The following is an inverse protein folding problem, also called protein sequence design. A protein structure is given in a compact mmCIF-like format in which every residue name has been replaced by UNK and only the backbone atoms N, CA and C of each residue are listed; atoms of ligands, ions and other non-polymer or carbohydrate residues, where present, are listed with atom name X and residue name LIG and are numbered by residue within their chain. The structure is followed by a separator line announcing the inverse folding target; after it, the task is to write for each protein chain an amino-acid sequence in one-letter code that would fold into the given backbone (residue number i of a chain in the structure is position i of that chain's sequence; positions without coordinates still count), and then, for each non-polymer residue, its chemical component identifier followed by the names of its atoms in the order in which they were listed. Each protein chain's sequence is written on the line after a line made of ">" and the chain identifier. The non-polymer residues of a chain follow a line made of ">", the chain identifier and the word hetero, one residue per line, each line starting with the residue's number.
data_IF_360966065974
#
_entry.id   IF_360966065974
#
_cell.length_a   1.000
_cell.length_b   1.000
_cell.length_c   1.000
_cell.angle_alpha   90.00
_cell.angle_beta   90.00
_cell.angle_gamma   90.00
#
_symmetry.space_group_name_H-M   'P 1'
#
loop_
_entity.id
_entity.type
_entity.pdbx_description
1 polymer ?
#
# COMPACT_ATOMS: atom_id res chain seq x y z
N UNK A 1 25.90 8.92 -17.55
CA UNK A 1 24.94 9.43 -16.77
C UNK A 1 25.46 8.74 -15.29
N UNK A 2 25.49 9.18 -14.42
CA UNK A 2 26.08 9.06 -12.71
C UNK A 2 24.68 7.88 -12.50
N UNK A 3 25.12 6.46 -12.46
CA UNK A 3 24.11 5.27 -12.37
C UNK A 3 23.61 5.89 -11.05
N UNK A 4 24.55 5.86 -9.75
CA UNK A 4 24.52 6.27 -8.37
C UNK A 4 23.80 7.18 -7.74
N UNK A 5 24.12 8.60 -9.20
CA UNK A 5 23.10 9.44 -8.35
C UNK A 5 22.13 9.52 -9.24
N UNK A 6 21.41 8.81 -10.02
CA UNK A 6 20.08 8.37 -10.30
C UNK A 6 19.34 7.53 -9.43
N UNK A 7 20.13 6.57 -8.83
CA UNK A 7 19.75 5.58 -7.65
C UNK A 7 19.36 6.40 -6.58
N UNK A 8 20.29 7.32 -6.03
CA UNK A 8 20.09 8.18 -4.79
C UNK A 8 18.62 9.51 -4.58
N UNK A 9 18.36 10.10 -6.41
CA UNK A 9 17.11 10.69 -6.51
C UNK A 9 16.08 10.02 -6.34
N UNK A 10 16.09 8.62 -6.97
CA UNK A 10 14.81 8.00 -7.49
C UNK A 10 14.05 7.35 -5.61
N UNK A 11 15.36 6.16 -5.26
CA UNK A 11 14.91 5.57 -4.62
C UNK A 11 14.79 6.57 -2.60
N UNK A 12 16.11 7.61 -2.64
CA UNK A 12 16.17 7.67 -1.31
C UNK A 12 15.47 9.36 -1.49
N UNK A 13 16.09 10.41 -2.24
CA UNK A 13 15.69 11.82 -2.33
C UNK A 13 14.04 12.06 -2.92
N UNK A 14 13.68 12.05 -3.91
CA UNK A 14 12.62 11.63 -4.58
C UNK A 14 11.34 11.26 -3.23
N UNK A 15 11.20 9.92 -2.86
CA UNK A 15 10.17 9.74 -1.56
C UNK A 15 10.24 10.39 -0.23
N UNK A 16 11.50 11.31 0.07
CA UNK A 16 11.69 11.89 0.48
C UNK A 16 10.83 13.19 0.45
N UNK A 17 11.57 13.87 -0.11
CA UNK A 17 10.40 14.91 -0.56
C UNK A 17 9.28 15.35 -0.71
N UNK A 18 8.50 13.93 -1.58
CA UNK A 18 7.20 13.14 -1.69
C UNK A 18 6.67 13.43 -0.24
N UNK A 19 7.18 12.83 1.02
CA UNK A 19 6.59 12.86 2.29
C UNK A 19 6.75 13.65 2.61
N UNK A 20 7.37 14.57 2.93
CA UNK A 20 7.68 16.14 3.43
C UNK A 20 6.24 16.94 2.78
N UNK A 21 5.98 16.97 1.43
CA UNK A 21 5.24 17.56 0.76
C UNK A 21 3.63 16.89 0.81
N UNK A 22 3.44 15.80 1.29
CA UNK A 22 2.33 15.07 1.94
C UNK A 22 2.26 15.68 3.27
N UNK A 23 2.87 15.91 4.17
CA UNK A 23 2.98 16.19 5.55
C UNK A 23 2.30 17.59 5.88
N UNK A 24 2.91 18.50 5.03
CA UNK A 24 2.74 19.83 4.79
C UNK A 24 0.92 20.16 4.29
N UNK A 25 0.54 19.15 3.72
CA UNK A 25 -0.83 19.24 2.31
C UNK A 25 -1.68 18.60 3.70
N UNK A 26 -1.26 16.88 4.22
CA UNK A 26 -2.46 17.09 5.37
C UNK A 26 -2.72 17.89 7.07
N UNK A 27 -1.25 18.35 7.39
CA UNK A 27 -1.34 19.94 8.22
C UNK A 27 -2.26 20.64 7.91
N UNK A 28 -1.88 21.34 6.16
CA UNK A 28 -2.98 22.42 5.80
C UNK A 28 -4.19 21.91 5.75
N UNK A 29 -4.62 21.03 5.05
CA UNK A 29 -6.01 20.35 5.45
C UNK A 29 -6.45 20.09 6.84
N UNK A 30 -6.03 19.41 7.92
CA UNK A 30 -6.41 19.48 8.97
C UNK A 30 -6.99 20.95 9.62
N UNK A 31 -5.67 22.19 9.28
CA UNK A 31 -6.14 23.48 9.74
C UNK A 31 -7.21 24.03 9.28
N UNK A 32 -7.60 23.63 8.05
CA UNK A 32 -8.71 24.01 7.07
C UNK A 32 -9.92 23.52 7.43
N UNK A 33 -10.00 22.18 8.45
CA UNK A 33 -11.27 21.38 8.36
C UNK A 33 -11.68 21.97 9.85
N UNK A 34 -10.49 22.17 10.66
CA UNK A 34 -10.72 22.78 11.91
C UNK A 34 -11.34 24.09 11.93
N UNK A 35 -11.13 24.96 11.24
CA UNK A 35 -11.48 26.27 11.03
C UNK A 35 -12.81 26.54 10.13
N UNK A 36 -13.22 25.05 9.01
CA UNK A 36 -14.48 24.69 8.66
C UNK A 36 -15.24 24.90 9.55
N UNK A 37 -15.23 23.84 10.78
CA UNK A 37 -15.96 23.67 11.91
C UNK A 37 -16.00 24.67 13.02
N UNK A 38 -14.86 25.30 13.10
CA UNK A 38 -15.11 26.38 13.98
C UNK A 38 -16.20 27.57 13.32
N UNK A 39 -16.21 27.81 11.85
CA UNK A 39 -17.06 28.47 11.09
C UNK A 39 -18.30 28.43 10.96
N UNK A 40 -18.14 26.96 11.59
CA UNK A 40 -20.02 26.32 11.29
C UNK A 40 -20.26 26.00 10.15
N UNK A 41 -19.40 26.05 9.20
CA UNK A 41 -19.96 25.48 7.70
C UNK A 41 -19.77 23.85 7.66
N UNK A 42 -19.31 23.32 8.86
CA UNK A 42 -18.94 21.95 8.86
C UNK A 42 -19.15 21.12 10.02
N UNK A 43 -20.27 20.38 10.66
CA UNK A 43 -20.78 19.96 11.72
C UNK A 43 -19.60 19.10 11.95
N UNK A 44 -18.58 18.90 13.32
CA UNK A 44 -17.72 18.64 13.79
C UNK A 44 -18.33 16.95 14.02
N UNK A 45 -19.62 16.52 14.18
CA UNK A 45 -20.19 15.17 14.20
C UNK A 45 -20.66 15.23 12.89
N UNK A 46 -20.07 13.57 12.81
CA UNK A 46 -20.85 13.25 11.36
C UNK A 46 -21.28 11.73 11.09
N UNK A 47 -22.30 11.65 10.41
CA UNK A 47 -22.96 10.16 10.85
C UNK A 47 -22.12 9.35 9.90
N UNK A 48 -21.80 8.21 10.27
CA UNK A 48 -21.00 6.89 9.98
C UNK A 48 -21.73 6.41 8.35
N UNK A 49 -21.30 6.83 7.22
CA UNK A 49 -22.06 5.59 6.73
C UNK A 49 -22.52 4.31 6.33
N UNK A 50 -22.07 3.56 7.13
CA UNK A 50 -22.44 1.91 7.05
C UNK A 50 -22.92 2.04 8.55
N UNK A 51 -23.35 2.47 9.33
CA UNK A 51 -23.63 2.08 10.91
C UNK A 51 -24.69 3.33 11.55
N UNK A 52 -24.67 4.63 10.98
CA UNK A 52 -25.23 5.68 10.97
C UNK A 52 -24.66 5.86 12.87
N UNK A 53 -23.67 5.61 13.38
CA UNK A 53 -23.05 6.08 14.24
C UNK A 53 -22.59 7.68 14.23
N UNK A 54 -22.84 8.21 15.59
CA UNK A 54 -21.78 9.23 15.20
C UNK A 54 -20.25 9.39 15.76
N UNK A 55 -19.38 9.55 14.86
CA UNK A 55 -18.18 10.11 14.35
C UNK A 55 -17.67 11.17 14.11
N UNK A 56 -16.62 11.09 14.88
CA UNK A 56 -15.77 12.91 15.10
C UNK A 56 -14.94 12.81 13.97
N UNK A 57 -15.35 13.77 12.80
CA UNK A 57 -14.42 14.58 11.57
C UNK A 57 -13.13 14.24 12.39
N UNK A 58 -12.49 15.03 13.01
CA UNK A 58 -11.17 15.22 13.18
C UNK A 58 -10.30 13.73 13.51
N UNK A 59 -11.06 12.64 14.08
CA UNK A 59 -9.90 11.43 14.16
C UNK A 59 -10.22 10.54 12.89
N UNK A 60 -10.74 11.42 12.10
CA UNK A 60 -10.84 11.00 10.58
C UNK A 60 -10.05 11.41 9.19
N UNK A 61 -9.22 11.08 8.19
CA UNK A 61 -8.20 11.41 7.43
C UNK A 61 -9.01 12.27 6.95
N UNK A 62 -8.85 13.31 6.49
CA UNK A 62 -9.35 14.37 5.94
C UNK A 62 -9.49 13.95 4.37
N UNK A 63 -11.06 14.05 4.04
CA UNK A 63 -11.55 13.71 2.47
C UNK A 63 -12.15 12.12 2.65
N UNK A 64 -11.88 11.77 3.30
CA UNK A 64 -12.49 10.23 3.65
C UNK A 64 -13.97 10.24 4.08
N UNK A 65 -14.66 9.54 3.34
CA UNK A 65 -15.96 9.28 4.43
C UNK A 65 -16.15 8.85 5.61
N UNK A 66 -17.23 9.93 6.38
CA UNK A 66 -16.86 8.89 7.91
C UNK A 66 -17.36 8.16 8.05
N UNK A 67 -16.45 7.07 8.32
CA UNK A 67 -16.66 5.71 8.52
C UNK A 67 -16.17 5.22 10.18
N UNK A 68 -17.43 4.41 11.00
CA UNK A 68 -16.77 4.44 11.94
C UNK A 68 -15.85 3.19 12.48
N UNK A 69 -14.83 3.17 13.82
CA UNK A 69 -13.76 2.31 13.85
C UNK A 69 -14.48 0.74 13.84
N UNK A 70 -16.05 0.82 14.15
CA UNK A 70 -16.19 -0.62 13.78
C UNK A 70 -15.82 -1.13 12.55
N UNK A 71 -16.27 -0.43 11.87
CA UNK A 71 -16.84 -0.72 10.52
C UNK A 71 -15.34 -0.69 9.56
N UNK A 72 -14.40 0.51 9.94
CA UNK A 72 -13.08 0.02 9.21
C UNK A 72 -12.73 -1.28 9.38
N UNK A 73 -12.96 -1.76 11.07
CA UNK A 73 -11.98 -2.91 11.88
C UNK A 73 -12.56 -4.14 11.11
N UNK A 74 -13.82 -4.45 10.63
CA UNK A 74 -14.31 -5.40 9.68
C UNK A 74 -14.17 -5.13 8.47
N UNK A 75 -14.02 -4.28 7.65
CA UNK A 75 -12.98 -3.81 6.43
C UNK A 75 -11.34 -4.29 6.50
N UNK A 76 -10.91 -4.18 7.55
CA UNK A 76 -9.34 -4.67 7.55
C UNK A 76 -9.42 -5.79 8.00
N UNK A 77 -10.44 -6.52 8.41
CA UNK A 77 -10.34 -7.91 8.35
C UNK A 77 -10.73 -8.65 7.41
N UNK A 78 -11.61 -8.08 6.96
CA UNK A 78 -12.57 -8.30 5.30
C UNK A 78 -10.98 -8.50 3.82
N UNK A 79 -10.32 -7.23 4.03
CA UNK A 79 -9.27 -7.28 2.96
C UNK A 79 -8.25 -8.79 4.02
N UNK A 80 -8.18 -8.64 4.76
CA UNK A 80 -6.62 -9.53 5.22
C UNK A 80 -7.04 -10.95 4.72
N UNK A 81 -8.46 -11.60 5.36
CA UNK A 81 -8.90 -12.35 4.18
C UNK A 81 -9.30 -12.37 3.15
N UNK A 82 -9.15 -11.70 2.05
CA UNK A 82 -9.19 -11.90 1.05
C UNK A 82 -7.62 -11.77 0.49
N UNK A 83 -6.38 -11.31 1.42
CA UNK A 83 -5.37 -11.06 0.69
C UNK A 83 -4.74 -12.65 1.12
N UNK A 84 -4.77 -12.67 2.20
CA UNK A 84 -4.85 -14.54 2.38
C UNK A 84 -5.11 -15.56 1.54
N UNK A 85 -6.39 -15.65 0.78
CA UNK A 85 -7.04 -16.15 0.00
C UNK A 85 -6.17 -15.69 -1.05
N UNK A 86 -6.01 -14.64 -1.33
CA UNK A 86 -5.10 -14.73 -2.48
C UNK A 86 -3.86 -14.97 -2.84
N UNK A 87 -3.26 -15.22 -1.30
CA UNK A 87 -1.81 -15.97 -1.48
C UNK A 87 -2.36 -17.20 -1.51
N UNK A 88 -3.07 -17.76 -0.98
CA UNK A 88 -3.40 -19.11 -1.36
C UNK A 88 -3.37 -19.66 -2.28
N UNK A 89 -4.22 -18.83 -3.15
CA UNK A 89 -4.56 -19.09 -4.99
C UNK A 89 -3.22 -18.59 -5.71
N UNK A 90 -1.71 -18.03 -4.86
CA UNK A 90 -1.22 -18.42 -5.94
C UNK A 90 -0.10 -20.09 -5.15
N UNK A 91 -0.95 -20.68 -4.66
CA UNK A 91 -0.31 -21.98 -5.25
C UNK A 91 -0.63 -22.36 -6.85
N UNK A 92 0.82 -22.49 -7.07
CA UNK A 92 1.26 -22.80 -8.52
C UNK A 92 0.74 -23.87 -8.77
N UNK A 93 -0.22 -23.85 -9.72
CA UNK A 93 -0.76 -25.55 -10.40
C UNK A 93 0.41 -26.71 -10.65
N UNK A 94 0.29 -27.94 -10.25
CA UNK A 94 1.42 -28.70 -9.94
C UNK A 94 2.37 -29.07 -11.64
N UNK A 95 1.71 -28.50 -12.33
CA UNK A 95 1.92 -28.77 -13.80
C UNK A 95 3.21 -27.40 -13.88
N UNK A 96 3.02 -26.25 -13.43
CA UNK A 96 3.95 -25.28 -13.79
C UNK A 96 4.94 -25.34 -12.39
N UNK A 97 4.60 -25.58 -11.58
CA UNK A 97 5.85 -26.32 -10.97
C UNK A 97 6.76 -27.41 -11.42
N UNK A 98 6.42 -28.33 -11.98
CA UNK A 98 7.36 -28.96 -12.91
C UNK A 98 7.78 -28.27 -14.22
N UNK A 99 6.84 -27.71 -14.36
CA UNK A 99 7.57 -26.63 -16.22
C UNK A 99 8.78 -25.76 -15.52
N UNK A 100 8.57 -24.85 -14.26
CA UNK A 100 9.78 -24.58 -13.68
C UNK A 100 10.71 -24.96 -13.18
N UNK A 101 10.59 -26.34 -12.47
CA UNK A 101 11.77 -27.28 -12.14
C UNK A 101 12.26 -28.15 -13.71
N UNK A 102 12.18 -28.42 -14.56
CA UNK A 102 12.41 -28.84 -15.98
C UNK A 102 13.45 -28.01 -16.07
N UNK A 103 12.94 -26.10 -16.89
CA UNK A 103 13.44 -24.72 -16.95
C UNK A 103 14.80 -24.61 -16.34
N UNK A 104 14.61 -25.54 -14.38
CA UNK A 104 16.10 -24.69 -13.91
C UNK A 104 17.08 -25.77 -13.66
N UNK A 105 16.47 -27.06 -14.24
CA UNK A 105 17.42 -27.74 -14.26
C UNK A 105 18.40 -27.61 -15.99
N UNK A 106 17.67 -27.26 -17.07
CA UNK A 106 18.39 -27.32 -18.12
C UNK A 106 18.97 -25.88 -17.98
N UNK A 107 18.60 -25.09 -17.37
CA UNK A 107 19.65 -23.68 -17.49
C UNK A 107 20.63 -24.25 -16.52
N UNK A 108 20.90 -24.91 -15.49
CA UNK A 108 21.77 -25.41 -14.55
C UNK A 108 23.06 -26.77 -15.74
N UNK A 109 22.12 -27.27 -16.08
CA UNK A 109 23.41 -28.50 -17.23
C UNK A 109 23.56 -26.81 -18.57
N UNK A 110 22.86 -26.12 -18.86
CA UNK A 110 23.77 -24.90 -19.75
C UNK A 110 24.69 -24.38 -19.26
N UNK A 111 24.69 -24.14 -17.66
CA UNK A 111 25.27 -23.04 -17.11
C UNK A 111 26.84 -24.12 -16.93
N UNK A 112 26.64 -25.23 -16.45
CA UNK A 112 27.39 -26.14 -16.48
C UNK A 112 28.48 -26.83 -17.12
N UNK A 113 27.92 -26.51 -18.49
CA UNK A 113 28.40 -26.87 -19.44
C UNK A 113 28.80 -26.04 -20.46
N UNK A 114 28.14 -24.73 -20.50
CA UNK A 114 28.97 -23.33 -21.50
C UNK A 114 29.88 -22.49 -20.70
N UNK A 115 29.29 -22.31 -19.26
CA UNK A 115 29.61 -21.45 -18.14
C UNK A 115 30.77 -21.91 -16.90
N UNK A 116 31.19 -23.14 -16.83
CA UNK A 116 31.86 -23.88 -15.56
C UNK A 116 33.16 -24.57 -17.13
N UNK A 117 34.23 -24.04 -17.70
CA UNK A 117 35.10 -24.07 -17.83
C UNK A 117 35.52 -25.31 -16.82
N UNK A 118 35.74 -26.47 -16.91
CA UNK A 118 36.81 -27.33 -16.54
C UNK A 118 37.71 -26.68 -16.16
N UNK A 119 38.11 -26.41 -14.67
CA UNK A 119 39.31 -26.44 -14.58
C UNK A 119 40.39 -28.23 -14.45
#
# INVERSE_FOLDING_TARGET
>A
MNSLLFLYLNLIRGPQIVAARREKEEKEKRAQLEADIASGKVPKMASCKKCDTPVDRLTMPVGVTPTCAACLAKEAEELQVAKMEMRREIKMSPFLWFQCFVILLGLTVFFHRNVMPLV
#
